data_IF_259488052879
#
_entry.id   IF_259488052879
#
_cell.length_a   1.000
_cell.length_b   1.000
_cell.length_c   1.000
_cell.angle_alpha   90.00
_cell.angle_beta   90.00
_cell.angle_gamma   90.00
#
_symmetry.space_group_name_H-M   'P 1'
#
loop_
_entity.id
_entity.type
_entity.pdbx_description
1 polymer ?
#
# COMPACT_ATOMS: atom_id res chain seq x y z
N UNK A 1 6.65 -5.84 20.73
CA UNK A 1 7.46 -4.97 19.42
C UNK A 1 6.81 -5.48 18.77
N UNK A 2 6.52 -4.67 17.54
CA UNK A 2 5.84 -4.62 16.73
C UNK A 2 6.55 -5.22 15.41
N UNK A 3 5.48 -6.36 14.91
CA UNK A 3 6.59 -6.51 13.22
C UNK A 3 5.65 -5.52 12.23
N UNK A 4 6.55 -5.22 11.36
CA UNK A 4 5.95 -4.80 9.70
C UNK A 4 6.87 -5.24 8.65
N UNK A 5 5.36 -5.79 7.48
CA UNK A 5 6.14 -6.59 6.82
C UNK A 5 5.77 -5.78 5.54
N UNK A 6 7.00 -5.55 4.08
CA UNK A 6 6.89 -5.08 2.96
C UNK A 6 6.26 -5.91 1.86
N UNK A 7 5.23 -6.19 1.49
CA UNK A 7 5.04 -6.91 0.06
C UNK A 7 5.00 -6.41 -1.38
N UNK A 8 6.05 -6.65 -1.60
CA UNK A 8 6.96 -6.19 -2.59
C UNK A 8 6.74 -7.43 -3.84
N UNK A 9 6.80 -7.03 -5.32
CA UNK A 9 6.92 -8.09 -6.20
C UNK A 9 6.38 -7.08 -7.43
N UNK A 10 6.34 -7.42 -8.62
CA UNK A 10 5.54 -7.19 -9.96
C UNK A 10 4.14 -7.35 -10.06
N UNK A 11 3.31 -6.76 -11.24
CA UNK A 11 2.36 -6.44 -11.09
C UNK A 11 2.20 -8.59 -11.76
N UNK A 12 0.75 -8.76 -11.15
CA UNK A 12 0.76 -10.41 -11.41
C UNK A 12 1.00 -11.28 -10.40
N UNK A 13 2.19 -10.59 -9.72
CA UNK A 13 2.74 -11.74 -8.67
C UNK A 13 2.35 -12.71 -7.77
N UNK A 14 0.78 -12.29 -7.36
CA UNK A 14 0.03 -12.51 -6.65
C UNK A 14 0.22 -11.46 -5.13
N UNK A 15 0.67 -10.17 -5.01
CA UNK A 15 1.03 -9.60 -3.61
C UNK A 15 -0.36 -9.46 -2.80
N UNK A 16 -1.79 -9.25 -3.25
CA UNK A 16 -2.71 -9.19 -2.47
C UNK A 16 -3.69 -10.10 -1.98
N UNK A 17 -3.17 -11.09 -3.27
CA UNK A 17 -3.58 -12.97 -2.46
C UNK A 17 -2.60 -13.46 -1.59
N UNK A 18 -1.47 -13.19 -1.26
CA UNK A 18 -0.43 -13.18 -0.24
C UNK A 18 -1.18 -12.46 1.27
N UNK A 19 -1.57 -11.33 0.66
CA UNK A 19 -2.33 -10.66 1.22
C UNK A 19 -3.39 -10.99 2.23
N UNK A 20 -4.22 -11.59 1.27
CA UNK A 20 -5.59 -12.05 1.54
C UNK A 20 -5.00 -13.48 2.38
N UNK A 21 -4.26 -14.50 1.85
CA UNK A 21 -4.04 -15.67 2.69
C UNK A 21 -3.21 -15.41 4.31
N UNK A 22 -2.37 -14.54 3.97
CA UNK A 22 -1.77 -13.96 5.23
C UNK A 22 -2.83 -13.31 6.48
N UNK A 23 -3.46 -12.87 6.26
CA UNK A 23 -4.93 -12.18 6.99
C UNK A 23 -5.72 -13.77 7.17
N UNK A 24 -6.31 -14.65 6.55
CA UNK A 24 -6.90 -15.44 7.48
C UNK A 24 -6.20 -16.47 8.01
N UNK A 25 -4.66 -16.48 7.66
CA UNK A 25 -4.01 -17.30 8.41
C UNK A 25 -4.01 -16.39 9.92
N UNK A 26 -3.46 -15.41 10.07
CA UNK A 26 -3.36 -14.92 10.95
C UNK A 26 -4.74 -14.62 12.24
N UNK A 27 -6.08 -14.64 11.63
CA UNK A 27 -7.11 -14.82 12.14
C UNK A 27 -7.63 -16.53 12.62
N UNK A 28 -6.84 -17.34 11.92
CA UNK A 28 -7.16 -18.55 12.11
C UNK A 28 -6.14 -19.01 13.34
N UNK A 29 -5.11 -17.99 13.72
CA UNK A 29 -4.10 -18.29 14.66
C UNK A 29 -4.53 -17.45 15.87
N UNK A 30 -5.48 -16.71 15.81
CA UNK A 30 -5.75 -15.67 16.60
C UNK A 30 -5.08 -14.10 16.64
N UNK A 31 -4.39 -14.20 16.08
CA UNK A 31 -3.24 -13.18 15.97
C UNK A 31 -4.08 -11.56 14.85
N UNK A 32 -3.67 -10.71 15.58
CA UNK A 32 -4.45 -9.41 15.13
C UNK A 32 -3.21 -8.67 13.77
N UNK A 33 -4.13 -8.84 12.89
CA UNK A 33 -2.88 -8.04 11.40
C UNK A 33 -3.82 -7.22 10.82
N UNK A 34 -3.09 -5.95 10.54
CA UNK A 34 -3.61 -4.60 9.83
C UNK A 34 -2.86 -4.71 8.36
N UNK A 35 -3.31 -4.50 7.09
CA UNK A 35 -3.19 -4.49 6.57
C UNK A 35 -3.36 -3.13 5.50
N UNK A 36 -2.29 -2.25 5.39
CA UNK A 36 -2.01 -1.12 4.80
C UNK A 36 -1.74 -1.45 3.14
N UNK A 37 -3.13 -0.75 2.83
CA UNK A 37 -2.45 -0.73 0.96
C UNK A 37 -2.14 1.08 0.32
N UNK A 38 -0.77 0.37 -0.23
CA UNK A 38 0.02 1.44 -0.78
C UNK A 38 -0.17 1.26 -2.21
N UNK A 39 -0.97 0.67 -2.82
CA UNK A 39 -1.40 0.67 -4.59
C UNK A 39 -2.73 1.75 -4.59
N UNK A 40 -2.36 2.57 -5.23
CA UNK A 40 -3.26 3.68 -5.88
C UNK A 40 -4.50 3.08 -6.96
N UNK A 41 -3.56 1.90 -7.78
CA UNK A 41 -4.68 1.22 -8.60
C UNK A 41 -5.79 0.52 -8.12
N UNK A 42 -5.52 -0.30 -6.48
CA UNK A 42 -6.09 -1.24 -6.47
C UNK A 42 -7.77 -1.02 -6.40
N UNK A 43 -8.34 -1.79 -6.63
CA UNK A 43 -10.29 -1.70 -7.57
C UNK A 43 -10.67 -3.08 -6.29
N UNK A 44 -10.26 -3.60 -5.77
CA UNK A 44 -11.23 -4.72 -4.86
C UNK A 44 -10.17 -5.46 -3.69
N UNK A 45 -10.52 -5.37 -2.35
CA UNK A 45 -9.39 -6.28 -1.40
C UNK A 45 -10.72 -7.86 -0.50
N UNK A 46 -10.06 -8.39 -0.79
CA UNK A 46 -10.72 -9.56 -0.01
C UNK A 46 -10.85 -9.64 2.00
N UNK A 47 -9.92 -8.87 2.06
CA UNK A 47 -9.69 -8.45 3.62
C UNK A 47 -10.05 -7.06 3.95
N UNK A 48 -9.88 -6.57 4.68
CA UNK A 48 -10.47 -5.02 5.33
C UNK A 48 -8.91 -4.54 5.69
N UNK A 49 -8.82 -3.99 4.81
CA UNK A 49 -7.98 -2.53 4.79
C UNK A 49 -7.72 -1.69 5.71
N UNK A 50 -6.60 -1.71 6.91
CA UNK A 50 -6.74 -0.61 8.11
C UNK A 50 -6.13 0.77 7.56
N UNK A 51 -5.37 1.09 6.24
CA UNK A 51 -5.28 2.10 5.90
C UNK A 51 -4.98 2.16 4.42
N UNK A 52 -5.35 3.07 3.42
CA UNK A 52 -6.01 2.98 2.07
C UNK A 52 -5.21 4.63 1.47
N UNK A 53 -3.76 4.24 0.99
CA UNK A 53 -3.54 5.47 -0.20
C UNK A 53 -4.78 6.07 -0.72
N UNK A 54 -5.75 5.31 -1.13
CA UNK A 54 -6.47 6.01 -2.20
C UNK A 54 -7.19 6.98 -1.14
N UNK A 55 -7.35 7.41 0.27
CA UNK A 55 -7.68 8.30 1.15
C UNK A 55 -6.81 9.58 0.94
N UNK A 56 -5.62 9.39 0.52
CA UNK A 56 -5.19 10.63 0.12
C UNK A 56 -4.49 11.01 -1.55
N UNK A 57 -5.22 10.02 -2.66
CA UNK A 57 -4.65 9.76 -3.48
C UNK A 57 -5.43 8.79 -4.39
N UNK A 58 -5.85 9.11 -5.29
CA UNK A 58 -6.29 7.80 -6.34
C UNK A 58 -5.65 7.54 -7.80
N UNK A 59 -5.38 6.81 -8.27
CA UNK A 59 -5.07 6.68 -9.58
C UNK A 59 -5.84 7.52 -10.50
N UNK A 60 -7.03 7.08 -10.65
CA UNK A 60 -8.27 7.09 -11.61
C UNK A 60 -8.46 9.14 -11.72
N UNK A 61 -8.73 9.79 -10.53
CA UNK A 61 -8.70 11.31 -10.30
C UNK A 61 -7.38 11.92 -10.62
N UNK A 62 -6.43 11.21 -10.35
CA UNK A 62 -4.95 12.06 -11.20
C UNK A 62 -4.94 11.92 -12.66
N UNK A 63 -5.46 10.52 -13.13
CA UNK A 63 -5.35 10.35 -14.49
C UNK A 63 -6.51 11.70 -15.08
N UNK A 64 -7.70 11.45 -14.53
CA UNK A 64 -8.67 12.32 -15.26
C UNK A 64 -8.24 14.47 -15.34
N UNK A 65 -7.78 14.52 -13.39
CA UNK A 65 -7.52 15.81 -13.34
C UNK A 65 -6.06 16.43 -14.17
N UNK A 66 -5.24 15.50 -14.18
CA UNK A 66 -4.04 16.33 -14.82
C UNK A 66 -3.80 15.46 -16.44
N UNK A 67 -4.87 14.53 -17.05
CA UNK A 67 -4.64 13.96 -18.16
C UNK A 67 -3.27 13.27 -18.28
N UNK A 68 -3.14 12.56 -17.45
CA UNK A 68 -1.46 11.55 -17.14
C UNK A 68 -2.04 10.29 -17.76
N UNK A 69 -0.91 9.73 -18.31
CA UNK A 69 -1.29 8.40 -18.96
C UNK A 69 -1.15 7.67 -17.23
N UNK A 70 -1.66 6.03 -17.89
CA UNK A 70 -1.35 5.39 -15.80
C UNK A 70 -0.10 5.22 -15.16
N UNK A 71 1.06 5.21 -16.17
CA UNK A 71 2.22 5.18 -15.47
C UNK A 71 2.80 6.29 -15.12
N UNK A 72 2.24 7.51 -15.49
CA UNK A 72 2.57 8.87 -15.06
C UNK A 72 1.63 9.63 -13.90
N UNK A 73 0.56 8.57 -14.17
CA UNK A 73 -0.23 8.99 -12.76
C UNK A 73 -0.04 8.14 -11.73
N UNK A 74 0.69 6.78 -11.75
CA UNK A 74 0.87 6.18 -10.61
C UNK A 74 2.73 7.29 -10.41
N UNK A 75 3.00 7.44 -10.68
CA UNK A 75 4.57 8.27 -10.13
C UNK A 75 3.85 9.71 -9.52
N UNK A 76 2.96 10.20 -9.57
CA UNK A 76 2.51 11.30 -9.88
C UNK A 76 2.04 10.77 -7.74
N UNK A 77 1.03 9.60 -7.90
CA UNK A 77 0.42 8.99 -6.38
C UNK A 77 1.55 8.65 -5.44
N UNK A 78 2.72 8.07 -6.12
CA UNK A 78 3.63 7.61 -5.16
C UNK A 78 4.52 9.31 -4.27
N UNK A 79 4.61 10.29 -5.59
CA UNK A 79 5.48 11.15 -5.28
C UNK A 79 4.53 11.90 -4.14
N UNK A 80 3.20 12.38 -4.41
CA UNK A 80 2.37 12.94 -3.23
C UNK A 80 2.74 11.72 -1.92
N UNK A 81 2.07 10.34 -1.77
CA UNK A 81 2.65 9.53 -1.12
C UNK A 81 3.69 10.26 -0.21
N UNK A 82 5.02 10.53 -0.71
CA UNK A 82 6.20 10.44 0.13
C UNK A 82 6.48 11.89 0.59
N UNK A 83 5.37 13.06 -0.12
CA UNK A 83 5.43 14.15 0.15
C UNK A 83 4.75 14.41 1.26
N UNK A 84 3.54 13.45 1.93
CA UNK A 84 2.46 13.17 2.97
C UNK A 84 3.29 12.18 3.69
N UNK A 85 4.39 11.70 3.46
CA UNK A 85 4.70 10.78 4.39
C UNK A 85 4.75 10.87 6.50
N UNK A 86 5.28 12.17 6.36
CA UNK A 86 5.50 13.11 8.20
C UNK A 86 4.58 13.20 8.46
N UNK A 87 3.35 13.53 7.58
CA UNK A 87 2.19 14.16 7.93
C UNK A 87 1.13 13.00 8.22
N UNK A 88 -0.04 12.99 7.25
CA UNK A 88 -0.52 11.94 6.79
C UNK A 88 -0.38 10.59 7.30
N UNK A 89 1.02 9.86 6.60
CA UNK A 89 1.46 8.38 7.07
C UNK A 89 1.64 8.60 8.31
N UNK A 90 2.53 9.14 9.11
CA UNK A 90 2.89 9.17 10.22
C UNK A 90 1.76 8.76 11.48
N UNK A 91 0.91 10.41 11.11
CA UNK A 91 -0.07 10.04 11.73
C UNK A 91 -1.31 9.18 11.78
N UNK A 92 -1.38 8.37 10.68
CA UNK A 92 -2.20 7.40 10.38
C UNK A 92 -1.68 5.82 11.27
N UNK A 93 0.10 5.70 11.38
CA UNK A 93 0.60 4.77 11.96
C UNK A 93 0.55 4.91 13.89
N UNK A 94 0.05 6.32 14.53
CA UNK A 94 0.46 6.78 15.32
C UNK A 94 -0.85 5.54 16.10
N UNK A 95 -1.98 5.39 14.95
CA UNK A 95 -3.28 4.70 15.92
C UNK A 95 -2.98 3.30 15.95
N UNK A 96 -1.77 2.85 15.94
CA UNK A 96 -1.11 1.02 15.58
C UNK A 96 -0.29 1.34 16.75
N UNK A 97 -0.80 0.41 17.53
CA UNK A 97 0.33 -0.34 18.88
C UNK A 97 1.51 -0.98 18.35
N UNK A 98 2.60 -0.45 19.52
CA UNK A 98 3.60 -1.08 19.52
C UNK A 98 3.51 -3.23 19.48
N UNK A 99 3.09 -3.47 19.45
CA UNK A 99 2.38 -5.06 19.63
C UNK A 99 1.95 -5.46 18.21
N UNK A 100 1.35 -4.33 17.09
CA UNK A 100 0.40 -5.11 15.76
C UNK A 100 1.25 -5.66 15.10
N UNK A 101 0.75 -6.71 14.03
CA UNK A 101 1.66 -6.97 12.64
C UNK A 101 0.83 -5.63 11.31
N UNK A 102 1.67 -4.95 10.93
CA UNK A 102 1.47 -4.23 9.62
C UNK A 102 1.85 -4.97 8.81
N UNK A 103 0.88 -5.04 8.04
CA UNK A 103 1.71 -5.19 6.26
C UNK A 103 0.85 -4.60 5.59
N UNK A 104 2.62 -3.98 4.61
CA UNK A 104 2.39 -2.70 3.62
C UNK A 104 1.89 -3.70 2.01
N UNK A 105 0.59 -3.80 1.20
CA UNK A 105 0.69 -3.86 0.02
C UNK A 105 1.31 -3.07 -0.98
N UNK A 106 2.65 -3.47 -1.48
CA UNK A 106 3.11 -1.98 -2.35
C UNK A 106 2.43 -1.99 -3.58
N UNK A 107 2.00 -0.99 -4.88
CA UNK A 107 1.89 -1.10 -6.29
C UNK A 107 2.54 -2.49 -6.82
N UNK A 108 1.97 -2.75 -7.97
CA UNK A 108 2.41 -3.66 -8.66
C UNK A 108 3.59 -3.50 -10.02
N UNK A 109 3.66 -2.41 -10.08
CA UNK A 109 4.66 -1.69 -11.37
C UNK A 109 5.83 -1.10 -10.17
N UNK A 110 5.62 -0.38 -8.42
CA UNK A 110 6.30 0.27 -7.61
C UNK A 110 8.00 -0.64 -7.83
N UNK A 111 8.23 -1.77 -8.54
CA UNK A 111 9.54 -2.37 -8.38
C UNK A 111 10.57 -1.84 -9.31
N UNK A 112 9.51 -1.15 -10.45
CA UNK A 112 10.53 -0.27 -11.55
C UNK A 112 10.86 0.88 -10.89
N UNK A 113 9.88 1.48 -10.20
CA UNK A 113 10.34 2.83 -9.96
C UNK A 113 11.55 2.99 -8.79
N UNK A 114 11.61 1.27 -7.91
CA UNK A 114 12.73 1.61 -6.62
C UNK A 114 13.87 1.05 -7.45
N UNK A 115 13.98 1.05 -8.54
CA UNK A 115 15.15 0.53 -9.23
C UNK A 115 15.66 1.97 -9.85
N UNK A 116 14.96 3.07 -10.06
CA UNK A 116 15.41 3.71 -10.81
C UNK A 116 15.78 5.32 -9.73
N UNK A 117 15.06 5.37 -9.16
CA UNK A 117 15.70 6.38 -7.57
C UNK A 117 17.23 5.96 -6.89
N UNK A 118 17.44 4.63 -7.04
CA UNK A 118 18.75 4.12 -6.68
C UNK A 118 20.37 3.94 -7.66
N UNK A 119 20.05 4.37 -9.20
CA UNK A 119 21.18 4.36 -10.48
C UNK A 119 21.50 5.62 -10.70
#
# INVERSE_FOLDING_TARGET
MGYAQLVIGPAGSGKSTYCSSLYQHCETVGRSINIVNLDPAAENFDYPVAMDIKELISLDDVMEELGLGPNGALIYCMEELEYNLDGWFAEELENYRDDDYLVFDCPGESIRFFVMHFI
#
